data_IF_508608518311
#
_entry.id   IF_508608518311
#
_cell.length_a   1.000
_cell.length_b   1.000
_cell.length_c   1.000
_cell.angle_alpha   90.00
_cell.angle_beta   90.00
_cell.angle_gamma   90.00
#
_symmetry.space_group_name_H-M   'P 1'
#
loop_
_entity.id
_entity.type
_entity.pdbx_description
1 polymer ?
#
# COMPACT_ATOMS: atom_id res chain seq x y z
N UNK A 1 64.59 -73.34 0.16
CA UNK A 1 63.34 -73.39 0.90
C UNK A 1 63.25 -71.80 1.02
N UNK A 2 61.78 -71.34 0.17
CA UNK A 2 61.70 -69.80 0.20
C UNK A 2 62.44 -69.04 -0.18
N UNK A 3 62.55 -68.03 -1.48
CA UNK A 3 63.20 -67.34 -2.22
C UNK A 3 62.24 -66.12 -2.10
N UNK A 4 62.46 -65.21 -1.60
CA UNK A 4 61.35 -64.01 -1.36
C UNK A 4 61.72 -63.19 -2.55
N UNK A 5 60.94 -63.23 -3.14
CA UNK A 5 60.39 -62.35 -4.53
C UNK A 5 59.93 -60.93 -3.99
N UNK A 6 60.82 -60.59 -3.95
CA UNK A 6 60.41 -58.99 -3.27
C UNK A 6 60.09 -57.85 -4.66
N UNK A 7 59.02 -57.77 -4.74
CA UNK A 7 57.91 -57.74 -5.59
C UNK A 7 57.84 -55.83 -5.56
N UNK A 8 58.77 -55.34 -5.81
CA UNK A 8 58.42 -54.24 -5.98
C UNK A 8 57.41 -53.03 -6.61
N UNK A 9 57.02 -53.98 -7.70
CA UNK A 9 56.09 -53.62 -8.38
C UNK A 9 54.61 -53.33 -7.71
N UNK A 10 54.23 -53.94 -7.09
CA UNK A 10 53.12 -53.86 -6.74
C UNK A 10 52.71 -53.04 -5.78
N UNK A 11 53.96 -52.32 -4.57
CA UNK A 11 53.61 -51.52 -4.08
C UNK A 11 53.45 -49.78 -4.55
N UNK A 12 54.65 -50.51 -5.29
CA UNK A 12 54.28 -48.45 -6.23
C UNK A 12 53.32 -48.65 -7.12
N UNK A 13 52.38 -49.71 -6.95
CA UNK A 13 50.61 -49.65 -7.62
C UNK A 13 49.92 -49.25 -6.69
N UNK A 14 50.24 -49.95 -5.36
CA UNK A 14 49.04 -49.11 -4.14
C UNK A 14 49.16 -48.21 -3.82
N UNK A 15 50.47 -47.44 -4.18
CA UNK A 15 50.48 -45.64 -3.74
C UNK A 15 50.54 -45.51 -4.94
N UNK A 16 49.82 -45.30 -6.29
CA UNK A 16 49.30 -45.25 -7.34
C UNK A 16 47.88 -45.11 -6.58
N UNK A 17 47.56 -46.00 -6.57
CA UNK A 17 46.00 -45.76 -6.17
C UNK A 17 45.48 -45.50 -4.90
N UNK A 18 45.86 -44.70 -3.91
CA UNK A 18 46.18 -44.64 -2.83
C UNK A 18 45.99 -43.05 -3.54
N UNK A 19 47.17 -42.08 -4.09
CA UNK A 19 47.25 -40.47 -4.94
C UNK A 19 45.75 -40.46 -5.69
N UNK A 20 45.31 -41.60 -6.36
CA UNK A 20 44.25 -41.19 -7.07
C UNK A 20 42.97 -41.54 -6.36
N UNK A 21 42.74 -42.39 -5.59
CA UNK A 21 41.60 -41.70 -4.49
C UNK A 21 41.56 -40.48 -3.90
N UNK A 22 42.63 -40.21 -3.35
CA UNK A 22 42.97 -38.83 -2.80
C UNK A 22 42.40 -37.58 -3.51
N UNK A 23 42.75 -37.38 -4.90
CA UNK A 23 42.94 -36.44 -5.65
C UNK A 23 41.54 -36.42 -5.98
N UNK A 24 40.50 -37.81 -6.37
CA UNK A 24 39.01 -37.36 -6.23
C UNK A 24 38.19 -37.25 -5.52
N UNK A 25 38.73 -37.53 -3.69
CA UNK A 25 38.48 -36.94 -2.46
C UNK A 25 38.15 -35.38 -2.84
N UNK A 26 39.59 -35.22 -2.95
CA UNK A 26 39.54 -33.47 -3.14
C UNK A 26 38.97 -32.83 -3.79
N UNK A 27 38.35 -33.06 -5.18
CA UNK A 27 37.39 -32.75 -6.26
C UNK A 27 36.55 -32.79 -5.72
N UNK A 28 35.62 -33.93 -5.55
CA UNK A 28 34.53 -34.50 -4.62
C UNK A 28 33.90 -33.15 -3.44
N UNK A 29 34.97 -32.72 -2.82
CA UNK A 29 34.85 -31.72 -1.68
C UNK A 29 34.67 -30.54 -2.17
N UNK A 30 35.81 -30.03 -2.99
CA UNK A 30 35.69 -29.50 -3.59
C UNK A 30 34.21 -28.81 -4.85
N UNK A 31 34.14 -29.37 -5.18
CA UNK A 31 32.40 -29.34 -5.76
C UNK A 31 31.35 -29.17 -4.69
N UNK A 32 31.36 -30.40 -3.72
CA UNK A 32 30.28 -30.00 -2.70
C UNK A 32 30.44 -28.61 -1.72
N UNK A 33 31.56 -28.08 -1.83
CA UNK A 33 31.90 -27.13 -0.90
C UNK A 33 31.61 -25.78 -2.18
N UNK A 34 31.61 -26.05 -3.21
CA UNK A 34 30.92 -24.65 -4.19
C UNK A 34 29.84 -24.86 -4.02
N UNK A 35 28.56 -26.04 -4.31
CA UNK A 35 27.54 -26.23 -4.08
C UNK A 35 26.97 -25.42 -2.56
N UNK A 36 27.72 -25.89 -1.42
CA UNK A 36 27.42 -25.03 -0.40
C UNK A 36 27.62 -24.02 -0.13
N UNK A 37 28.71 -23.12 -0.48
CA UNK A 37 28.55 -21.69 -0.11
C UNK A 37 27.52 -20.98 -1.32
N UNK A 38 27.35 -21.85 -2.46
CA UNK A 38 26.29 -20.77 -3.25
C UNK A 38 24.84 -21.14 -3.19
N UNK A 39 24.53 -22.07 -2.17
CA UNK A 39 23.48 -22.41 -1.43
C UNK A 39 23.25 -21.09 -0.14
N UNK A 40 24.36 -21.21 0.40
CA UNK A 40 24.31 -20.12 1.46
C UNK A 40 24.80 -18.70 1.03
N UNK A 41 24.85 -18.49 0.00
CA UNK A 41 25.01 -16.82 -0.20
C UNK A 41 23.28 -16.65 -0.49
N UNK A 42 22.75 -17.86 -1.31
CA UNK A 42 21.31 -17.69 -1.93
C UNK A 42 20.47 -17.19 -0.58
N UNK A 43 20.50 -18.14 -0.02
CA UNK A 43 19.71 -18.34 1.54
C UNK A 43 20.17 -17.06 2.42
N UNK A 44 20.98 -16.60 2.30
CA UNK A 44 21.96 -15.05 3.08
C UNK A 44 20.84 -14.37 2.14
N UNK A 45 21.21 -13.92 0.89
CA UNK A 45 20.26 -12.90 0.08
C UNK A 45 18.63 -13.05 0.41
N UNK A 46 18.31 -14.18 0.12
CA UNK A 46 16.94 -14.21 0.85
C UNK A 46 16.56 -13.87 2.22
N UNK A 47 17.73 -14.15 3.72
CA UNK A 47 17.16 -13.91 4.66
C UNK A 47 17.16 -12.28 4.85
N UNK A 48 18.08 -11.46 4.42
CA UNK A 48 18.13 -10.00 4.13
C UNK A 48 16.86 -9.43 3.18
N UNK A 49 16.66 -10.20 2.29
CA UNK A 49 15.53 -9.58 1.67
C UNK A 49 14.44 -9.35 2.56
N UNK A 50 14.03 -10.46 2.98
CA UNK A 50 12.81 -11.04 3.98
C UNK A 50 12.71 -10.01 5.24
N UNK A 51 14.32 -10.08 5.92
CA UNK A 51 14.85 -8.98 7.23
C UNK A 51 14.20 -7.58 6.84
N UNK A 52 14.46 -7.16 5.37
CA UNK A 52 14.30 -5.91 5.42
C UNK A 52 12.22 -5.60 4.74
N UNK A 53 11.78 -6.17 4.36
CA UNK A 53 10.50 -6.41 3.64
C UNK A 53 9.69 -6.85 5.24
N UNK A 54 10.31 -7.52 6.10
CA UNK A 54 9.14 -7.78 7.60
C UNK A 54 10.07 -6.62 8.47
N UNK A 55 10.68 -5.66 8.18
CA UNK A 55 10.81 -4.44 9.16
C UNK A 55 10.13 -3.46 8.54
N UNK A 56 10.41 -3.14 6.99
CA UNK A 56 9.25 -1.93 5.85
C UNK A 56 7.76 -2.33 6.38
N UNK A 57 7.04 -3.70 6.41
CA UNK A 57 6.32 -3.53 7.10
C UNK A 57 5.85 -3.14 8.26
N UNK A 58 6.24 -3.37 9.20
CA UNK A 58 6.27 -2.74 10.60
C UNK A 58 6.43 -1.29 10.46
N UNK A 59 7.42 -0.74 10.22
CA UNK A 59 8.06 0.66 10.01
C UNK A 59 7.13 1.69 9.26
N UNK A 60 6.70 0.71 7.99
CA UNK A 60 5.87 1.88 6.82
C UNK A 60 4.39 1.65 7.11
N UNK A 61 3.83 1.80 8.45
CA UNK A 61 2.76 2.02 9.05
C UNK A 61 2.32 3.89 8.24
N UNK A 62 1.26 3.83 7.92
CA UNK A 62 0.59 4.81 7.93
C UNK A 62 -0.40 4.72 9.26
N UNK A 63 -0.33 6.37 9.95
CA UNK A 63 -0.95 6.71 11.04
C UNK A 63 -1.97 7.77 10.40
N UNK A 64 -3.06 7.58 11.28
CA UNK A 64 -4.82 8.21 11.21
C UNK A 64 -4.71 9.15 12.09
N UNK A 65 -4.53 10.37 12.12
CA UNK A 65 -4.37 11.51 12.93
C UNK A 65 -5.56 11.95 12.67
N UNK A 66 -6.47 12.07 12.25
CA UNK A 66 -8.13 12.81 12.15
C UNK A 66 -8.86 12.52 11.16
N UNK A 67 -10.05 11.83 11.25
CA UNK A 67 -11.40 11.90 10.20
C UNK A 67 -11.70 12.95 10.21
N UNK A 68 -12.65 13.59 9.45
CA UNK A 68 -13.36 14.89 9.12
C UNK A 68 -14.21 14.65 7.73
N UNK A 69 -15.34 14.79 7.96
CA UNK A 69 -16.53 15.17 6.99
C UNK A 69 -16.44 17.19 6.54
N UNK A 70 -17.10 17.32 5.40
CA UNK A 70 -17.01 18.79 5.37
C UNK A 70 -18.87 18.56 5.33
N UNK A 71 -19.56 19.33 5.69
CA UNK A 71 -20.83 18.96 5.52
C UNK A 71 -21.25 19.86 3.94
N UNK A 72 -21.98 19.28 3.38
CA UNK A 72 -22.36 19.93 2.46
C UNK A 72 -23.58 20.57 1.88
N UNK A 73 -24.58 19.82 2.59
CA UNK A 73 -25.78 20.53 2.88
C UNK A 73 -26.49 19.67 4.00
N UNK A 74 -26.71 20.68 5.16
CA UNK A 74 -27.89 20.61 6.22
C UNK A 74 -29.57 20.19 6.05
N UNK A 75 -29.53 20.31 5.14
CA UNK A 75 -31.36 20.25 5.15
C UNK A 75 -31.24 18.41 4.36
N UNK A 76 -30.39 18.01 3.81
CA UNK A 76 -30.63 17.13 3.30
C UNK A 76 -29.25 16.20 4.33
N UNK A 77 -28.61 16.39 5.36
CA UNK A 77 -27.71 15.30 5.79
C UNK A 77 -26.60 14.91 5.46
N UNK A 78 -25.86 15.68 4.25
CA UNK A 78 -25.30 14.86 2.88
C UNK A 78 -23.34 15.69 3.45
N UNK A 79 -22.49 14.99 3.21
CA UNK A 79 -21.36 15.49 3.10
C UNK A 79 -20.95 16.07 1.63
N UNK A 80 -20.18 16.83 1.51
CA UNK A 80 -19.38 17.22 0.55
C UNK A 80 -18.13 16.41 0.14
N UNK A 81 -17.48 16.45 1.27
CA UNK A 81 -15.93 15.89 1.64
C UNK A 81 -15.83 15.16 2.58
N UNK A 82 -15.33 13.99 2.38
CA UNK A 82 -14.28 13.25 3.36
C UNK A 82 -13.03 13.20 3.68
N UNK A 83 -12.40 13.64 4.79
CA UNK A 83 -10.72 14.40 4.59
C UNK A 83 -10.30 13.54 5.66
N UNK A 84 -9.70 12.80 5.62
CA UNK A 84 -8.97 11.72 6.72
C UNK A 84 -6.91 12.30 6.84
N UNK A 85 -6.51 13.00 7.59
CA UNK A 85 -5.36 13.71 7.93
C UNK A 85 -4.79 12.74 8.15
N UNK A 86 -3.70 11.72 7.63
CA UNK A 86 -2.41 10.74 7.67
C UNK A 86 -0.76 11.36 7.92
N UNK A 87 -0.37 10.65 8.33
CA UNK A 87 0.80 10.66 8.57
C UNK A 87 1.47 9.16 8.64
N UNK A 88 3.21 9.52 8.69
CA UNK A 88 4.28 8.33 8.64
C UNK A 88 4.12 7.56 9.81
N UNK A 89 4.43 6.93 10.55
CA UNK A 89 4.85 6.17 11.40
C UNK A 89 6.25 6.41 12.19
N UNK A 90 6.19 7.11 13.24
CA UNK A 90 7.61 6.91 13.59
C UNK A 90 8.46 6.56 13.28
N UNK A 91 9.89 6.73 12.67
CA UNK A 91 10.74 5.90 11.87
C UNK A 91 10.32 5.56 10.72
N UNK A 92 9.13 5.68 9.93
CA UNK A 92 8.58 5.56 8.58
C UNK A 92 9.73 5.94 7.89
N UNK A 93 10.16 5.00 6.68
CA UNK A 93 10.99 5.79 5.30
C UNK A 93 9.61 6.04 5.08
N UNK A 94 10.07 6.96 3.84
CA UNK A 94 9.09 7.23 2.66
C UNK A 94 8.57 6.31 2.08
N UNK A 95 6.47 7.02 2.51
CA UNK A 95 5.94 5.70 1.78
C UNK A 95 4.95 6.75 0.70
N UNK A 96 5.11 6.32 -0.33
CA UNK A 96 4.18 6.75 -1.62
C UNK A 96 3.26 6.42 -1.45
N UNK A 97 1.93 7.68 -1.62
CA UNK A 97 0.84 7.48 -1.52
C UNK A 97 0.44 7.27 -2.59
N UNK A 98 0.46 7.32 -3.97
CA UNK A 98 0.20 7.65 -5.64
C UNK A 98 0.13 5.33 -5.58
N UNK A 99 0.82 4.78 -4.58
CA UNK A 99 1.24 3.36 -4.61
C UNK A 99 0.08 2.48 -3.59
N UNK A 100 -0.40 3.65 -2.73
CA UNK A 100 -1.19 3.04 -1.72
C UNK A 100 -2.71 2.99 -1.87
N UNK A 101 -3.22 1.45 -1.45
CA UNK A 101 -4.38 1.54 -1.92
C UNK A 101 -5.66 1.64 -1.05
N UNK A 102 -6.55 2.09 -1.06
CA UNK A 102 -7.62 2.23 0.20
C UNK A 102 -8.97 1.32 -0.51
N UNK A 103 -9.28 0.11 0.32
CA UNK A 103 -10.32 -0.52 0.97
C UNK A 103 -11.25 0.13 0.96
N UNK A 104 -12.67 0.52 0.88
CA UNK A 104 -13.53 1.26 1.72
C UNK A 104 -14.67 0.25 1.61
N UNK A 105 -15.75 0.31 2.67
CA UNK A 105 -17.45 -0.45 2.67
C UNK A 105 -17.99 0.66 3.10
N UNK A 106 -18.63 1.12 2.49
CA UNK A 106 -19.79 1.73 2.45
C UNK A 106 -21.42 0.97 2.31
N UNK A 107 -22.45 2.16 2.53
CA UNK A 107 -23.77 1.97 2.78
C UNK A 107 -24.35 1.14 1.51
N UNK A 108 -23.16 2.10 0.05
CA UNK A 108 -23.74 1.55 -1.20
C UNK A 108 -22.66 0.40 -1.79
N UNK A 109 -21.99 -0.44 -0.73
CA UNK A 109 -20.58 -1.16 -1.25
C UNK A 109 -19.57 -1.67 -1.04
N UNK A 110 -18.69 -2.21 -1.37
CA UNK A 110 -17.18 -2.59 -1.44
C UNK A 110 -16.65 -2.10 -2.24
N UNK A 111 -15.51 -1.10 -2.73
CA UNK A 111 -14.48 -1.04 -3.56
C UNK A 111 -12.83 -0.75 -3.03
N UNK A 112 -12.38 -0.88 -4.21
CA UNK A 112 -11.30 -0.65 -3.95
C UNK A 112 -10.79 0.96 -4.55
N UNK A 113 -10.27 2.08 -3.60
CA UNK A 113 -9.63 3.36 -4.34
C UNK A 113 -8.12 3.54 -4.74
N UNK A 114 -7.82 3.82 -6.05
CA UNK A 114 -7.05 3.97 -6.53
C UNK A 114 -6.59 5.42 -6.31
N UNK A 115 -4.98 6.09 -6.12
CA UNK A 115 -5.15 7.65 -6.31
C UNK A 115 -5.30 7.57 -7.64
N UNK A 116 -5.76 9.16 -7.70
CA UNK A 116 -5.74 9.90 -8.87
C UNK A 116 -5.17 11.75 -9.00
N UNK A 117 -4.88 12.16 -9.41
CA UNK A 117 -4.55 13.31 -10.06
C UNK A 117 -5.14 13.65 -10.86
N UNK A 118 -6.16 13.23 -11.46
CA UNK A 118 -7.32 13.95 -12.70
C UNK A 118 -8.17 14.07 -12.17
N UNK A 119 -9.03 14.91 -12.53
CA UNK A 119 -10.85 14.79 -12.15
C UNK A 119 -11.28 14.26 -12.97
N UNK A 120 -12.70 13.87 -13.08
CA UNK A 120 -13.13 12.49 -13.32
C UNK A 120 -13.82 12.96 -15.40
N UNK A 121 -13.26 14.17 -15.37
CA UNK A 121 -13.36 14.61 -16.98
C UNK A 121 -11.83 13.88 -17.88
N UNK A 122 -11.32 13.06 -16.63
CA UNK A 122 -9.64 12.48 -17.02
C UNK A 122 -8.72 13.64 -18.07
N UNK A 123 -8.70 14.93 -17.65
CA UNK A 123 -7.92 15.89 -18.34
C UNK A 123 -7.81 17.21 -17.83
N UNK A 124 -8.08 17.26 -16.73
CA UNK A 124 -7.76 18.52 -15.72
C UNK A 124 -7.35 18.04 -14.33
N UNK A 125 -6.67 19.21 -13.23
CA UNK A 125 -6.36 18.84 -11.86
C UNK A 125 -7.88 19.07 -10.97
N UNK A 126 -7.78 18.67 -10.15
CA UNK A 126 -8.97 18.34 -9.10
C UNK A 126 -8.92 19.87 -8.25
N UNK A 127 -10.12 20.16 -8.26
CA UNK A 127 -10.63 21.58 -7.45
C UNK A 127 -11.43 21.10 -6.39
N UNK A 128 -12.41 19.78 -6.28
CA UNK A 128 -13.24 19.43 -5.26
C UNK A 128 -13.32 17.97 -5.28
N UNK A 129 -13.55 17.52 -4.03
CA UNK A 129 -13.72 16.07 -4.38
C UNK A 129 -15.03 15.60 -4.71
N UNK A 130 -16.07 16.37 -5.22
CA UNK A 130 -16.78 16.27 -6.12
C UNK A 130 -16.69 15.84 -7.61
N UNK A 131 -14.73 15.95 -7.76
CA UNK A 131 -14.67 15.44 -9.08
C UNK A 131 -14.10 14.12 -9.37
N UNK A 132 -13.58 13.92 -8.02
CA UNK A 132 -12.98 12.53 -7.77
C UNK A 132 -14.41 11.11 -8.41
N UNK A 133 -13.27 10.62 -9.41
CA UNK A 133 -14.29 9.61 -9.54
C UNK A 133 -14.67 8.37 -8.71
N UNK A 134 -15.92 7.39 -9.08
CA UNK A 134 -15.87 6.38 -8.08
C UNK A 134 -14.42 5.24 -8.11
N UNK A 135 -14.42 4.84 -6.59
CA UNK A 135 -13.26 4.18 -6.74
C UNK A 135 -12.10 4.67 -6.64
N UNK A 136 -11.69 6.22 -6.30
CA UNK A 136 -10.65 6.91 -6.41
C UNK A 136 -10.44 7.51 -5.17
N UNK A 137 -9.49 7.98 -5.09
CA UNK A 137 -8.92 8.91 -3.87
C UNK A 137 -7.86 9.98 -4.35
N UNK A 138 -8.00 11.14 -3.75
CA UNK A 138 -7.49 12.58 -4.23
C UNK A 138 -6.40 12.90 -2.65
N UNK A 139 -5.06 13.01 -2.57
CA UNK A 139 -4.52 13.26 -2.16
C UNK A 139 -4.26 14.94 -1.80
N UNK A 140 -3.77 15.88 -0.76
CA UNK A 140 -4.14 17.03 -0.72
C UNK A 140 -2.86 17.35 0.20
N UNK A 141 -2.02 18.41 0.64
CA UNK A 141 -1.18 19.10 1.24
C UNK A 141 -1.49 19.73 2.42
N UNK A 142 -0.85 19.68 3.56
CA UNK A 142 -1.29 20.70 4.70
C UNK A 142 -1.99 22.20 4.06
N UNK A 143 -1.43 22.61 3.09
CA UNK A 143 -2.14 23.93 2.35
C UNK A 143 -3.28 24.16 1.63
N UNK A 144 -3.62 22.66 1.42
CA UNK A 144 -4.86 21.95 1.32
C UNK A 144 -5.26 22.51 -0.79
N UNK A 145 -4.08 21.81 -1.25
CA UNK A 145 -4.41 21.68 -2.73
C UNK A 145 -3.82 20.51 -2.91
N UNK A 146 -4.05 19.84 -4.10
CA UNK A 146 -4.57 18.59 -4.82
C UNK A 146 -2.97 18.38 -5.23
N UNK A 147 -2.20 16.93 -4.36
CA UNK A 147 -0.69 17.16 -5.28
C UNK A 147 -1.14 15.89 -5.87
N UNK A 148 0.32 15.95 -7.09
CA UNK A 148 0.51 15.03 -8.19
C UNK A 148 1.12 13.66 -7.61
N UNK A 149 0.64 12.92 -8.30
CA UNK A 149 1.41 11.57 -8.32
C UNK A 149 2.78 11.00 -7.36
N UNK A 150 3.70 12.29 -8.32
CA UNK A 150 5.03 12.10 -7.85
C UNK A 150 5.48 13.18 -6.23
N UNK A 151 4.56 13.86 -5.63
CA UNK A 151 4.53 14.65 -4.59
C UNK A 151 3.66 14.15 -3.40
N UNK A 152 3.35 13.27 -3.77
CA UNK A 152 2.12 12.38 -2.56
C UNK A 152 2.77 11.92 -1.56
N UNK A 153 3.95 12.39 -1.30
CA UNK A 153 4.89 11.16 -0.52
C UNK A 153 5.33 11.65 0.76
N UNK A 154 4.62 10.59 1.52
CA UNK A 154 4.48 10.22 3.23
C UNK A 154 5.69 10.28 4.03
N UNK A 155 5.77 10.85 4.64
CA UNK A 155 7.14 10.57 6.05
C UNK A 155 6.45 10.81 7.72
N UNK A 156 7.15 10.85 8.06
CA UNK A 156 7.05 10.57 9.93
C UNK A 156 6.96 12.27 10.45
N UNK A 157 7.51 13.24 9.35
CA UNK A 157 7.48 14.76 9.31
C UNK A 157 6.35 15.76 8.19
N UNK A 158 6.03 14.73 7.35
CA UNK A 158 4.74 15.63 6.26
C UNK A 158 3.29 14.86 7.25
N UNK A 159 2.56 15.16 6.94
CA UNK A 159 0.79 15.17 7.14
C UNK A 159 0.80 15.40 5.38
N UNK A 160 -0.43 14.74 4.90
CA UNK A 160 -1.13 14.68 4.00
C UNK A 160 -2.65 14.86 4.15
N UNK A 161 -3.53 14.96 3.41
CA UNK A 161 -5.03 14.93 4.29
C UNK A 161 -6.07 13.97 2.65
N UNK A 162 -5.99 12.98 2.77
CA UNK A 162 -6.59 11.73 1.52
C UNK A 162 -8.35 12.55 1.51
N UNK A 163 -8.80 12.88 0.37
CA UNK A 163 -9.95 13.48 0.12
C UNK A 163 -10.74 12.26 -0.55
N UNK A 164 -11.56 12.06 -0.14
CA UNK A 164 -12.84 11.00 -0.41
C UNK A 164 -14.30 11.56 -1.34
N UNK A 165 -14.67 11.42 -2.18
CA UNK A 165 -16.11 11.73 -2.66
C UNK A 165 -17.33 10.81 -1.83
N UNK A 166 -18.18 12.00 -1.08
CA UNK A 166 -19.23 11.01 -0.56
C UNK A 166 -20.18 10.49 -1.61
N UNK A 167 -20.03 10.99 -2.35
CA UNK A 167 -21.48 10.59 -3.60
C UNK A 167 -21.22 9.29 -4.29
N UNK A 168 -19.74 9.21 -4.73
CA UNK A 168 -18.97 8.17 -5.38
C UNK A 168 -19.37 6.76 -4.74
N UNK A 169 -19.40 5.92 -5.33
CA UNK A 169 -19.39 4.27 -4.85
C UNK A 169 -17.71 4.30 -4.58
N UNK A 170 -17.78 3.59 -3.05
CA UNK A 170 -18.72 2.67 -2.27
C UNK A 170 -19.87 3.73 -1.22
N UNK A 171 -19.44 5.08 -1.13
CA UNK A 171 -19.94 5.52 0.14
C UNK A 171 -21.10 6.19 -0.73
N UNK A 172 -21.67 6.47 -1.86
CA UNK A 172 -22.53 7.47 -1.99
C UNK A 172 -23.26 6.19 -3.37
N UNK A 173 -23.98 6.76 -4.40
CA UNK A 173 -24.80 6.20 -5.32
C UNK A 173 -23.89 5.98 -6.71
N UNK A 174 -23.59 7.10 -6.69
CA UNK A 174 -22.60 7.32 -8.43
C UNK A 174 -21.63 6.46 -8.47
N UNK A 175 -22.08 6.10 -9.87
CA UNK A 175 -21.38 4.96 -10.52
C UNK A 175 -20.12 5.28 -11.49
N UNK A 176 -19.42 4.67 -11.59
CA UNK A 176 -17.78 4.77 -12.34
C UNK A 176 -18.45 5.50 -13.14
N UNK A 177 -17.91 6.75 -14.05
CA UNK A 177 -18.14 7.36 -15.38
C UNK A 177 -19.37 8.43 -15.33
N UNK A 178 -20.31 8.36 -14.05
CA UNK A 178 -21.24 8.97 -13.49
C UNK A 178 -21.09 10.15 -13.07
N UNK A 179 -19.56 10.38 -12.86
CA UNK A 179 -19.47 11.76 -11.33
C UNK A 179 -19.18 12.79 -12.52
N UNK A 180 -18.73 12.80 -14.30
CA UNK A 180 -19.05 13.42 -14.54
C UNK A 180 -20.29 13.53 -16.17
N UNK A 181 -20.95 13.84 -15.97
CA UNK A 181 -22.07 13.50 -17.53
C UNK A 181 -22.34 15.20 -17.91
N UNK A 182 -22.13 15.08 -19.22
CA UNK A 182 -23.22 15.68 -20.42
C UNK A 182 -22.40 17.44 -19.80
N UNK A 183 -21.06 17.50 -19.82
CA UNK A 183 -20.48 18.84 -19.45
C UNK A 183 -20.41 19.23 -17.89
N UNK A 184 -21.04 18.71 -17.09
CA UNK A 184 -21.23 19.14 -15.21
C UNK A 184 -20.92 18.06 -14.43
N UNK A 185 -20.06 18.28 -13.46
CA UNK A 185 -19.65 17.31 -12.67
C UNK A 185 -21.29 16.91 -11.92
N UNK A 186 -21.60 15.79 -11.18
CA UNK A 186 -22.44 15.57 -10.23
C UNK A 186 -22.14 15.77 -8.94
N UNK A 187 -22.62 16.95 -8.17
CA UNK A 187 -22.28 17.29 -6.94
C UNK A 187 -22.99 15.87 -5.51
N UNK A 188 -22.21 15.60 -4.99
CA UNK A 188 -22.71 14.64 -4.08
C UNK A 188 -23.65 15.37 -2.87
N UNK A 189 -23.86 17.09 -2.63
CA UNK A 189 -24.50 17.40 -1.34
C UNK A 189 -25.83 18.40 -2.46
N UNK A 190 -25.56 17.80 -3.66
CA UNK A 190 -26.64 19.07 -4.32
C UNK A 190 -27.81 17.75 -5.49
N UNK A 191 -27.47 16.80 -5.35
CA UNK A 191 -28.45 15.32 -6.27
C UNK A 191 -28.63 14.28 -5.33
N UNK A 192 -30.20 14.30 -4.67
CA UNK A 192 -30.25 13.56 -3.62
C UNK A 192 -29.84 12.67 -2.58
N UNK A 193 -30.11 11.88 -1.71
CA UNK A 193 -30.14 11.09 -0.40
C UNK A 193 -29.29 10.06 -0.84
N UNK A 194 -28.14 10.24 -1.90
CA UNK A 194 -27.74 8.77 -2.22
C UNK A 194 -25.81 9.20 -1.44
N UNK A 195 -25.57 10.68 -1.12
CA UNK A 195 -24.20 10.48 -0.78
C UNK A 195 -24.10 10.06 0.80
N UNK A 196 -23.16 10.03 1.22
CA UNK A 196 -22.58 9.68 2.51
C UNK A 196 -22.78 10.87 3.55
N UNK A 197 -24.04 10.09 4.17
CA UNK A 197 -24.16 11.76 5.54
C UNK A 197 -24.55 11.28 7.00
N UNK A 198 -25.72 11.77 7.34
CA UNK A 198 -25.93 11.84 8.85
C UNK A 198 -26.31 10.54 9.38
N UNK A 199 -25.66 9.82 10.76
CA UNK A 199 -26.18 8.62 11.00
C UNK A 199 -25.37 7.49 10.46
N UNK A 200 -24.95 7.81 8.82
CA UNK A 200 -24.29 6.42 8.04
C UNK A 200 -23.13 6.12 8.96
N UNK A 201 -22.57 4.76 8.91
CA UNK A 201 -21.42 4.53 9.08
C UNK A 201 -20.35 3.61 7.79
N UNK A 202 -19.06 4.27 7.49
CA UNK A 202 -18.34 3.03 6.91
C UNK A 202 -17.31 2.72 7.54
N UNK A 203 -16.28 1.23 7.09
CA UNK A 203 -14.76 1.43 7.60
C UNK A 203 -14.25 1.55 6.26
N UNK A 204 -13.05 1.67 6.68
CA UNK A 204 -12.06 1.88 5.46
C UNK A 204 -10.48 1.33 6.02
N UNK A 205 -10.02 0.14 5.15
CA UNK A 205 -8.65 -0.30 5.16
C UNK A 205 -7.59 0.87 4.48
N UNK A 206 -6.71 1.18 5.07
CA UNK A 206 -5.48 1.93 4.20
C UNK A 206 -4.27 0.58 4.00
N UNK A 207 -4.09 0.61 2.71
CA UNK A 207 -2.78 -0.81 2.44
C UNK A 207 -1.72 -0.10 2.44
N UNK A 208 -0.73 0.25 2.59
CA UNK A 208 0.12 1.05 2.18
C UNK A 208 1.38 0.14 1.20
N UNK A 209 2.07 0.31 0.52
CA UNK A 209 3.23 -0.43 -0.42
C UNK A 209 3.76 -1.19 -0.41
N UNK A 210 4.31 -1.72 1.45
CA UNK A 210 4.86 -2.52 1.83
C UNK A 210 3.87 -3.38 2.76
N UNK A 211 2.57 -3.26 1.95
CA UNK A 211 1.50 -4.49 2.81
C UNK A 211 1.32 -3.90 4.44
N UNK A 212 1.34 -3.01 4.84
CA UNK A 212 1.01 -2.23 6.19
C UNK A 212 -0.39 -1.96 5.92
N UNK A 213 -1.18 -2.94 7.24
CA UNK A 213 -2.55 -2.07 6.98
C UNK A 213 -3.07 -1.22 8.02
N UNK A 214 -4.13 -0.08 7.72
CA UNK A 214 -4.63 0.44 8.85
C UNK A 214 -6.09 0.69 8.57
N UNK A 215 -6.97 0.32 9.62
CA UNK A 215 -7.96 0.22 9.95
C UNK A 215 -8.54 1.62 10.49
N UNK A 216 -9.65 2.77 10.10
CA UNK A 216 -10.40 3.59 10.53
C UNK A 216 -11.76 3.23 9.93
N UNK A 217 -12.38 3.38 10.73
CA UNK A 217 -14.21 3.69 11.26
C UNK A 217 -14.39 5.28 10.89
N UNK A 218 -15.27 5.50 9.72
CA UNK A 218 -15.89 6.84 9.80
C UNK A 218 -17.68 6.36 10.33
N UNK A 219 -17.87 7.40 11.34
CA UNK A 219 -18.66 7.69 11.95
C UNK A 219 -19.67 9.16 11.87
N UNK A 220 -20.58 8.92 10.90
CA UNK A 220 -21.22 10.38 10.68
C UNK A 220 -22.33 10.68 11.99
N UNK A 221 -22.13 11.86 12.56
CA UNK A 221 -22.97 12.58 13.74
C UNK A 221 -24.96 12.68 12.92
N UNK A 222 -25.59 11.94 14.12
CA UNK A 222 -26.75 11.99 13.75
C UNK A 222 -27.80 13.35 13.05
N UNK A 223 -26.65 14.18 13.14
CA UNK A 223 -27.45 16.03 12.75
C UNK A 223 -26.14 16.50 12.29
N UNK A 224 -26.55 17.34 11.55
CA UNK A 224 -25.57 18.14 11.08
C UNK A 224 -26.56 19.52 11.39
N UNK A 225 -25.33 20.74 11.59
CA UNK A 225 -25.76 21.85 12.32
C UNK A 225 -25.86 23.39 11.13
N UNK A 226 -25.16 22.93 10.44
CA UNK A 226 -24.34 24.11 9.26
C UNK A 226 -23.80 23.85 8.21
N UNK A 227 -24.23 24.36 6.93
CA UNK A 227 -23.46 24.33 5.94
C UNK A 227 -21.94 24.30 5.69
N UNK A 228 -21.17 23.47 5.27
CA UNK A 228 -19.27 23.88 4.96
C UNK A 228 -19.01 23.71 6.43
N UNK A 229 -19.67 23.20 7.86
CA UNK A 229 -19.22 22.60 9.40
C UNK A 229 -18.18 21.46 8.77
N UNK A 230 -16.98 21.18 9.35
CA UNK A 230 -16.30 20.28 9.93
C UNK A 230 -16.73 19.52 10.89
N UNK A 231 -17.16 18.37 11.06
CA UNK A 231 -17.85 17.14 11.67
C UNK A 231 -16.50 16.16 11.68
N UNK A 232 -16.76 15.68 12.65
CA UNK A 232 -15.49 14.56 12.92
C UNK A 232 -16.22 13.50 12.50
N UNK A 233 -15.78 12.63 12.29
CA UNK A 233 -16.38 11.14 11.61
C UNK A 233 -15.38 10.11 12.98
#
# INVERSE_FOLDING_TARGET
MFEFINNHDDRGQVGIGTLIVFIAMVLVAAIAAGVLINTAGFLQSQAEATGQESTDLVSERIDVTSEVGIVGNNSTGELKAIKISVSGAAGASQIDLSETTLQAVGPNGQANLVFTDTNANGGGSIANASQINASEFAVQDPEGNFVDSGNAVLSDDTDYTIVLNPGAEPFGSIAEGSVYEGGSYNYAHLQTDDAFGEGQTSSLEIVSPSSATTSVELNAPDLFTTDGEAVRL
#
